data_IF_915425885885
#
_entry.id   IF_915425885885
#
_cell.length_a   1.000
_cell.length_b   1.000
_cell.length_c   1.000
_cell.angle_alpha   90.00
_cell.angle_beta   90.00
_cell.angle_gamma   90.00
#
_symmetry.space_group_name_H-M   'P 1'
#
loop_
_entity.id
_entity.type
_entity.pdbx_description
1 polymer ?
#
# COMPACT_ATOMS: atom_id res chain seq x y z
N UNK A 1 -52.37 -18.51 33.08
CA UNK A 1 -51.04 -17.92 32.56
C UNK A 1 -50.26 -18.90 33.51
N UNK A 2 -49.01 -19.26 32.66
CA UNK A 2 -48.06 -19.66 33.45
C UNK A 2 -46.74 -18.31 33.16
N UNK A 3 -46.24 -18.74 33.87
CA UNK A 3 -45.08 -17.51 35.09
C UNK A 3 -43.70 -17.10 33.99
N UNK A 4 -43.52 -16.08 33.86
CA UNK A 4 -42.84 -15.32 33.15
C UNK A 4 -41.45 -15.88 33.40
N UNK A 5 -40.21 -16.19 32.52
CA UNK A 5 -39.19 -16.56 32.83
C UNK A 5 -38.49 -15.41 32.36
N UNK A 6 -37.85 -14.15 33.06
CA UNK A 6 -37.32 -12.89 33.32
C UNK A 6 -35.75 -13.25 33.21
N UNK A 7 -35.10 -14.46 33.98
CA UNK A 7 -33.61 -14.32 34.33
C UNK A 7 -33.39 -15.45 33.56
N UNK A 8 -31.50 -15.39 33.12
CA UNK A 8 -30.53 -15.71 32.70
C UNK A 8 -30.54 -17.96 32.95
N UNK A 9 -30.29 -17.56 34.22
CA UNK A 9 -30.31 -18.50 35.16
C UNK A 9 -31.13 -19.63 34.94
N UNK A 10 -32.51 -19.41 34.73
CA UNK A 10 -34.16 -20.31 34.51
C UNK A 10 -33.90 -20.82 32.95
N UNK A 11 -33.29 -20.13 32.01
CA UNK A 11 -32.77 -20.73 30.73
C UNK A 11 -31.87 -21.91 30.85
N UNK A 12 -30.88 -21.55 31.83
CA UNK A 12 -29.81 -22.52 31.63
C UNK A 12 -30.32 -24.01 32.17
N UNK A 13 -31.11 -23.94 33.46
CA UNK A 13 -31.88 -25.39 33.54
C UNK A 13 -32.88 -25.74 32.71
N UNK A 14 -33.52 -24.97 31.74
CA UNK A 14 -34.40 -25.72 30.92
C UNK A 14 -33.88 -26.56 29.98
N UNK A 15 -32.25 -26.37 29.35
CA UNK A 15 -31.73 -27.31 28.54
C UNK A 15 -31.01 -28.69 28.89
N UNK A 16 -31.82 -29.67 29.27
CA UNK A 16 -31.43 -30.87 29.38
C UNK A 16 -31.47 -31.93 28.18
N UNK A 17 -32.09 -31.37 27.30
CA UNK A 17 -32.91 -31.87 25.87
C UNK A 17 -32.77 -31.22 24.60
N UNK A 18 -31.46 -32.62 23.76
CA UNK A 18 -31.00 -32.04 22.53
C UNK A 18 -30.24 -31.15 22.22
N UNK A 19 -28.98 -30.44 22.14
CA UNK A 19 -28.00 -29.87 21.60
C UNK A 19 -28.12 -30.10 20.23
N UNK A 20 -29.28 -29.42 19.29
CA UNK A 20 -28.68 -29.20 18.06
C UNK A 20 -27.85 -27.63 17.60
N UNK A 21 -26.85 -27.56 17.64
CA UNK A 21 -25.91 -26.39 17.16
C UNK A 21 -24.92 -25.37 18.43
N UNK A 22 -23.58 -25.70 18.34
CA UNK A 22 -23.03 -24.29 18.92
C UNK A 22 -23.42 -23.27 18.64
N UNK A 23 -24.22 -23.39 18.90
CA UNK A 23 -24.64 -21.19 18.94
C UNK A 23 -24.18 -20.72 20.51
N UNK A 24 -23.52 -19.65 20.11
CA UNK A 24 -23.23 -18.70 21.09
C UNK A 24 -24.07 -17.93 21.64
N UNK A 25 -24.50 -18.28 22.91
CA UNK A 25 -25.28 -17.53 24.28
C UNK A 25 -25.78 -16.23 23.38
N UNK A 26 -25.07 -15.11 22.89
CA UNK A 26 -25.44 -14.09 22.37
C UNK A 26 -25.70 -14.23 21.31
N UNK A 27 -25.78 -15.20 20.11
CA UNK A 27 -27.07 -15.44 18.89
C UNK A 27 -28.00 -15.89 19.92
N UNK A 28 -28.49 -16.83 20.59
CA UNK A 28 -29.34 -17.45 20.68
C UNK A 28 -30.36 -16.15 21.93
N UNK A 29 -29.86 -15.49 22.21
CA UNK A 29 -30.39 -14.47 22.74
C UNK A 29 -31.35 -13.41 22.00
N UNK A 30 -30.47 -12.88 20.64
CA UNK A 30 -30.38 -12.04 19.75
C UNK A 30 -31.72 -12.86 18.85
N UNK A 31 -31.66 -14.03 18.67
CA UNK A 31 -32.60 -14.73 18.30
C UNK A 31 -34.14 -14.88 18.48
N UNK A 32 -33.98 -14.78 19.89
CA UNK A 32 -35.07 -15.22 20.97
C UNK A 32 -35.64 -12.99 20.75
N UNK A 33 -35.11 -12.26 21.28
CA UNK A 33 -35.52 -10.96 21.00
C UNK A 33 -35.59 -10.50 19.40
N UNK A 34 -35.24 -11.25 18.86
CA UNK A 34 -35.89 -11.19 17.54
C UNK A 34 -37.07 -11.96 16.88
N UNK A 35 -37.47 -13.28 17.96
CA UNK A 35 -38.85 -13.83 17.77
C UNK A 35 -39.74 -13.21 18.68
N UNK A 36 -39.81 -12.15 19.77
CA UNK A 36 -40.22 -11.72 20.36
C UNK A 36 -40.85 -10.33 19.92
N UNK A 37 -39.93 -9.67 19.24
CA UNK A 37 -40.07 -8.56 18.45
C UNK A 37 -41.15 -8.74 17.17
N UNK A 38 -40.94 -10.06 16.46
CA UNK A 38 -41.90 -10.35 15.66
C UNK A 38 -43.03 -10.89 15.56
N UNK A 39 -43.25 -11.42 16.65
CA UNK A 39 -44.76 -11.89 17.19
C UNK A 39 -45.21 -10.18 18.18
N UNK A 40 -44.40 -9.63 18.63
CA UNK A 40 -45.06 -8.45 19.07
C UNK A 40 -45.44 -7.27 17.88
N UNK A 41 -44.90 -7.61 16.98
CA UNK A 41 -45.24 -6.48 15.71
C UNK A 41 -46.03 -5.90 15.14
N UNK A 42 -47.00 -4.78 15.24
CA UNK A 42 -48.65 -4.65 15.02
C UNK A 42 -48.12 -3.99 13.39
N UNK A 43 -49.22 -4.23 12.82
CA UNK A 43 -49.24 -3.34 11.47
C UNK A 43 -49.44 -2.18 11.73
N UNK A 44 -48.17 -1.17 11.78
CA UNK A 44 -48.72 0.17 11.81
C UNK A 44 -48.62 0.41 10.28
N UNK A 45 -49.16 1.40 9.52
CA UNK A 45 -49.46 1.88 8.23
C UNK A 45 -49.10 3.32 8.41
N UNK A 46 -47.87 3.64 8.17
CA UNK A 46 -47.70 4.88 7.90
C UNK A 46 -47.79 5.80 7.28
N UNK A 47 -48.71 6.93 7.52
CA UNK A 47 -49.67 8.14 6.95
C UNK A 47 -48.70 9.12 6.79
N UNK A 48 -47.02 8.76 7.30
CA UNK A 48 -46.49 10.05 7.33
C UNK A 48 -45.81 10.22 6.02
N UNK A 49 -45.71 11.73 5.26
CA UNK A 49 -44.78 11.59 4.43
C UNK A 49 -43.32 11.61 4.90
N UNK A 50 -42.86 10.44 3.27
CA UNK A 50 -41.76 10.40 3.36
C UNK A 50 -40.62 11.70 3.63
N UNK A 51 -39.51 11.23 4.58
CA UNK A 51 -38.61 12.57 4.91
C UNK A 51 -37.95 12.71 3.57
N UNK A 52 -37.91 13.97 2.62
CA UNK A 52 -37.12 13.97 1.88
C UNK A 52 -36.14 14.74 1.95
N UNK A 53 -34.69 13.43 1.76
CA UNK A 53 -33.80 14.33 2.52
C UNK A 53 -33.36 15.09 0.59
N UNK A 54 -33.53 16.85 0.73
CA UNK A 54 -32.99 17.55 -0.35
C UNK A 54 -32.01 17.52 -0.84
N UNK A 55 -30.91 16.65 -0.05
CA UNK A 55 -29.42 16.75 -0.51
C UNK A 55 -29.14 15.69 -1.66
N UNK A 56 -30.38 14.57 -1.93
CA UNK A 56 -29.98 13.39 -2.57
C UNK A 56 -31.04 13.74 -4.18
N UNK A 57 -32.21 14.48 -3.50
CA UNK A 57 -32.75 14.47 -4.65
C UNK A 57 -32.42 16.03 -5.37
N UNK A 58 -31.94 16.87 -4.85
CA UNK A 58 -31.21 17.70 -5.94
C UNK A 58 -29.63 17.68 -6.70
N UNK A 59 -29.18 16.24 -5.88
CA UNK A 59 -28.16 16.00 -6.58
C UNK A 59 -26.97 17.17 -6.39
N UNK A 60 -26.38 17.84 -5.14
CA UNK A 60 -25.78 18.82 -4.91
C UNK A 60 -24.59 18.91 -5.21
N UNK A 61 -24.18 17.57 -5.06
CA UNK A 61 -22.58 17.25 -4.80
C UNK A 61 -22.06 16.96 -7.22
N UNK A 62 -23.22 16.94 -7.95
CA UNK A 62 -23.10 16.78 -9.12
C UNK A 62 -23.20 18.33 -9.61
N UNK A 63 -24.38 19.46 -9.32
CA UNK A 63 -24.09 20.55 -9.35
C UNK A 63 -22.95 21.35 -9.04
N UNK A 64 -22.16 21.04 -8.28
CA UNK A 64 -20.96 21.52 -7.55
C UNK A 64 -20.30 21.11 -8.92
N UNK A 65 -20.19 20.16 -9.38
CA UNK A 65 -18.82 19.54 -10.48
C UNK A 65 -19.29 20.17 -11.82
N UNK A 66 -20.45 20.53 -11.68
CA UNK A 66 -20.57 20.95 -13.15
C UNK A 66 -20.51 22.51 -13.30
N UNK A 67 -20.68 23.22 -11.74
CA UNK A 67 -19.88 24.63 -11.81
C UNK A 67 -18.67 24.93 -12.00
N UNK A 68 -18.15 23.78 -11.35
CA UNK A 68 -16.64 23.83 -11.16
C UNK A 68 -15.92 23.95 -12.76
N UNK A 69 -16.75 23.23 -13.88
CA UNK A 69 -16.41 22.61 -15.16
C UNK A 69 -16.83 24.01 -15.80
N UNK A 70 -18.12 24.64 -15.83
CA UNK A 70 -18.64 25.87 -16.17
C UNK A 70 -17.78 26.80 -15.91
N UNK A 71 -17.00 27.38 -14.67
CA UNK A 71 -16.32 27.80 -14.01
C UNK A 71 -14.68 28.09 -15.04
N UNK A 72 -14.42 26.95 -15.27
CA UNK A 72 -13.25 26.65 -16.24
C UNK A 72 -12.82 26.79 -17.40
N UNK A 73 -14.05 26.71 -18.06
CA UNK A 73 -14.39 26.97 -19.45
C UNK A 73 -14.89 28.44 -19.37
N UNK A 74 -15.64 29.36 -18.96
CA UNK A 74 -15.44 30.56 -18.99
C UNK A 74 -14.22 31.49 -18.62
N UNK A 75 -13.58 30.51 -17.99
CA UNK A 75 -12.03 31.60 -17.29
C UNK A 75 -11.23 31.06 -19.03
N UNK A 76 -11.05 30.00 -19.58
CA UNK A 76 -10.76 29.98 -20.89
C UNK A 76 -11.47 30.71 -22.01
N UNK A 77 -12.57 30.68 -21.89
CA UNK A 77 -12.94 32.04 -23.28
C UNK A 77 -12.72 32.89 -22.68
N UNK A 78 -12.35 33.28 -21.61
CA UNK A 78 -12.08 34.66 -21.33
C UNK A 78 -10.77 34.57 -21.68
N UNK A 79 -9.88 33.79 -21.50
CA UNK A 79 -8.03 34.21 -21.96
C UNK A 79 -7.84 33.94 -23.66
N UNK A 80 -9.15 33.48 -23.88
CA UNK A 80 -9.17 33.03 -25.37
C UNK A 80 -9.46 35.05 -26.20
N UNK A 81 -10.48 35.27 -25.62
CA UNK A 81 -10.78 36.44 -25.99
C UNK A 81 -9.71 37.61 -25.28
N UNK A 82 -9.16 37.45 -24.61
CA UNK A 82 -7.90 38.82 -24.32
C UNK A 82 -7.17 38.19 -25.03
N UNK A 83 -6.94 37.39 -25.96
CA UNK A 83 -5.93 36.85 -26.44
C UNK A 83 -6.14 37.38 -28.16
N UNK A 84 -7.14 37.07 -28.50
CA UNK A 84 -8.25 37.99 -29.68
C UNK A 84 -8.17 39.68 -29.95
N UNK A 85 -8.29 39.97 -28.38
CA UNK A 85 -8.19 41.08 -28.39
C UNK A 85 -6.80 41.70 -28.63
N UNK A 86 -6.23 41.41 -28.11
CA UNK A 86 -4.20 41.72 -28.17
C UNK A 86 -3.74 41.49 -29.07
N UNK A 87 -3.87 40.83 -30.29
CA UNK A 87 -4.36 40.57 -31.64
C UNK A 87 -4.77 41.49 -32.33
N UNK A 88 -6.26 42.15 -32.25
CA UNK A 88 -6.72 43.17 -32.39
C UNK A 88 -5.83 44.21 -32.88
N UNK A 89 -5.62 44.50 -31.14
CA UNK A 89 -5.03 46.08 -31.27
C UNK A 89 -3.33 46.00 -31.51
N UNK A 90 -2.63 44.38 -31.80
CA UNK A 90 -1.57 44.63 -32.38
C UNK A 90 -1.96 44.22 -34.12
N UNK A 91 -3.22 44.07 -34.46
CA UNK A 91 -3.43 44.15 -36.27
C UNK A 91 -3.63 45.25 -36.49
N UNK A 92 -2.65 45.68 -37.56
CA UNK A 92 -2.60 46.57 -38.42
C UNK A 92 -3.42 46.43 -39.32
N UNK A 93 -4.55 46.61 -39.73
CA UNK A 93 -5.63 46.40 -41.07
C UNK A 93 -4.89 46.66 -42.53
N UNK A 94 -3.81 45.24 -43.11
CA UNK A 94 -3.10 44.97 -43.84
C UNK A 94 -2.14 44.33 -44.14
N UNK A 95 -1.74 43.62 -42.78
CA UNK A 95 -0.91 42.66 -42.93
C UNK A 95 -1.28 41.11 -43.06
N UNK A 96 -1.58 41.05 -44.16
CA UNK A 96 -1.87 39.48 -44.68
C UNK A 96 -0.53 39.07 -45.14
N UNK A 97 0.49 37.95 -44.04
CA UNK A 97 1.49 37.94 -45.07
C UNK A 97 1.49 36.65 -45.87
N UNK A 98 1.03 37.14 -46.94
CA UNK A 98 1.23 36.14 -48.24
C UNK A 98 2.50 35.23 -48.08
N UNK A 99 3.57 35.33 -47.29
CA UNK A 99 4.47 34.04 -47.42
C UNK A 99 3.96 33.26 -46.62
N UNK A 100 3.75 31.51 -47.56
CA UNK A 100 3.59 30.45 -46.86
C UNK A 100 4.22 30.05 -46.07
N UNK A 101 5.93 30.79 -45.42
CA UNK A 101 6.35 30.30 -44.36
C UNK A 101 6.27 31.14 -43.56
N UNK A 102 5.24 31.77 -43.35
CA UNK A 102 4.86 32.75 -41.93
C UNK A 102 4.17 31.90 -41.07
N UNK A 103 3.15 31.00 -42.04
CA UNK A 103 2.09 30.33 -41.16
C UNK A 103 2.62 29.31 -40.04
N UNK A 104 4.09 28.56 -40.80
CA UNK A 104 4.69 27.44 -39.79
C UNK A 104 5.67 27.97 -38.56
N UNK A 105 5.99 29.15 -38.75
CA UNK A 105 6.62 29.99 -37.55
C UNK A 105 6.09 30.12 -36.54
N UNK A 106 4.21 30.58 -36.46
CA UNK A 106 3.86 30.63 -35.06
C UNK A 106 2.92 29.41 -34.89
N UNK A 107 3.12 28.48 -35.73
CA UNK A 107 2.52 26.83 -35.26
C UNK A 107 3.12 26.51 -33.82
N UNK A 108 2.16 26.04 -32.97
CA UNK A 108 2.27 25.15 -31.57
C UNK A 108 3.93 23.97 -32.24
N UNK A 109 3.33 23.29 -33.23
CA UNK A 109 4.45 22.51 -33.36
C UNK A 109 5.99 22.77 -34.16
N UNK A 110 5.51 23.91 -34.30
CA UNK A 110 7.17 24.85 -34.48
C UNK A 110 7.95 25.48 -33.77
N UNK A 111 7.02 25.30 -32.42
CA UNK A 111 7.99 26.11 -30.86
C UNK A 111 8.14 25.28 -30.47
N UNK A 112 7.25 24.13 -30.12
CA UNK A 112 7.64 22.64 -29.75
C UNK A 112 9.18 22.06 -30.69
N UNK A 113 9.25 22.38 -31.97
CA UNK A 113 10.41 21.65 -32.71
C UNK A 113 11.51 22.44 -31.92
N UNK A 114 11.40 24.11 -32.11
CA UNK A 114 12.30 24.48 -31.80
C UNK A 114 13.00 24.58 -29.92
N UNK A 115 12.04 24.12 -29.69
CA UNK A 115 11.86 23.99 -27.93
C UNK A 115 13.38 22.64 -27.35
N UNK A 116 12.80 21.90 -28.94
CA UNK A 116 13.76 20.66 -29.02
C UNK A 116 14.94 20.97 -29.26
N UNK A 117 15.48 21.43 -30.48
CA UNK A 117 16.35 21.57 -30.95
C UNK A 117 16.87 22.77 -29.94
N UNK A 118 16.64 23.37 -29.30
CA UNK A 118 17.50 23.77 -27.85
C UNK A 118 17.91 23.01 -27.13
N UNK A 119 16.98 22.08 -26.37
CA UNK A 119 17.34 21.34 -25.81
C UNK A 119 18.47 20.19 -25.98
N UNK A 120 18.36 19.90 -27.33
CA UNK A 120 19.75 19.20 -27.72
C UNK A 120 21.20 19.69 -27.63
N UNK A 121 21.44 20.92 -28.11
CA UNK A 121 22.16 22.14 -28.14
C UNK A 121 22.50 22.26 -26.52
N UNK A 122 21.97 22.24 -25.49
CA UNK A 122 22.67 22.08 -23.99
C UNK A 122 22.65 21.00 -23.80
N UNK A 123 22.22 19.46 -24.62
CA UNK A 123 22.73 18.46 -23.75
C UNK A 123 23.98 17.97 -24.43
N UNK A 124 24.49 18.71 -25.81
CA UNK A 124 25.52 18.46 -26.32
C UNK A 124 26.72 19.52 -25.63
N UNK A 125 26.51 20.56 -25.12
CA UNK A 125 27.22 21.40 -24.56
C UNK A 125 27.30 20.51 -22.98
N UNK A 126 26.42 20.31 -22.70
CA UNK A 126 26.88 19.27 -21.16
C UNK A 126 27.45 18.01 -21.35
N UNK A 127 27.67 17.37 -22.47
CA UNK A 127 28.54 16.28 -23.07
C UNK A 127 29.82 16.56 -23.39
N UNK A 128 30.22 17.68 -24.11
CA UNK A 128 31.68 18.46 -23.99
C UNK A 128 32.25 18.51 -23.02
N UNK A 129 30.86 19.14 -21.94
CA UNK A 129 31.83 19.08 -20.70
C UNK A 129 32.40 18.29 -19.85
N UNK A 130 31.28 17.17 -19.81
CA UNK A 130 31.68 15.65 -19.07
C UNK A 130 33.09 14.82 -19.75
N UNK A 131 32.90 15.17 -21.11
CA UNK A 131 33.97 14.80 -21.53
C UNK A 131 35.78 15.31 -21.88
N UNK A 132 35.40 16.54 -21.37
CA UNK A 132 36.57 17.42 -20.96
C UNK A 132 37.08 17.64 -19.47
N UNK A 133 36.55 17.01 -18.53
CA UNK A 133 36.57 16.84 -17.43
C UNK A 133 37.23 16.45 -17.01
N UNK A 134 39.39 16.61 -17.18
CA UNK A 134 40.09 16.05 -16.76
C UNK A 134 39.95 15.78 -15.09
N UNK A 135 40.42 14.53 -14.53
CA UNK A 135 40.19 13.94 -13.15
C UNK A 135 41.23 14.71 -12.30
N UNK A 136 40.98 15.81 -11.76
CA UNK A 136 42.36 16.37 -10.80
C UNK A 136 42.56 15.56 -9.58
N UNK A 137 42.35 14.61 -9.60
CA UNK A 137 43.44 13.23 -8.40
C UNK A 137 44.18 12.54 -8.91
N UNK A 138 45.43 13.12 -8.64
CA UNK A 138 46.66 12.29 -8.17
C UNK A 138 46.58 10.61 -8.34
N UNK A 139 46.83 10.00 -9.56
CA UNK A 139 46.71 8.60 -9.27
C UNK A 139 47.89 7.79 -10.07
N UNK A 140 48.75 8.14 -9.17
CA UNK A 140 50.32 7.53 -9.69
C UNK A 140 49.89 5.94 -9.36
N UNK A 141 48.71 5.56 -9.86
CA UNK A 141 48.57 4.10 -9.61
C UNK A 141 47.87 3.60 -11.00
N UNK A 142 48.89 2.57 -11.35
CA UNK A 142 48.62 1.88 -12.43
C UNK A 142 47.16 1.66 -13.22
N UNK A 143 46.65 1.06 -14.08
CA UNK A 143 45.62 0.85 -14.44
C UNK A 143 44.84 -0.48 -13.88
N UNK A 144 44.27 -1.52 -12.53
CA UNK A 144 44.29 -2.38 -12.78
C UNK A 144 42.96 -2.78 -13.51
N UNK A 145 43.40 -3.51 -14.48
CA UNK A 145 41.90 -4.84 -14.91
C UNK A 145 41.20 -5.11 -14.19
N UNK A 146 40.44 -5.46 -14.03
CA UNK A 146 38.45 -5.84 -13.23
C UNK A 146 38.87 -7.16 -12.63
N UNK A 147 40.01 -7.40 -12.25
CA UNK A 147 39.89 -8.50 -11.04
C UNK A 147 40.01 -8.31 -9.83
N UNK A 148 38.47 -7.96 -8.73
CA UNK A 148 38.53 -7.42 -7.46
C UNK A 148 39.84 -8.40 -6.84
N UNK A 149 40.58 -7.80 -6.00
CA UNK A 149 41.60 -8.18 -5.05
C UNK A 149 40.59 -8.07 -3.78
N UNK A 150 40.08 -9.91 -3.17
CA UNK A 150 40.29 -9.83 -1.99
C UNK A 150 40.30 -8.60 -1.28
N UNK A 151 39.38 -7.92 -0.27
CA UNK A 151 38.93 -7.67 0.66
C UNK A 151 39.64 -7.85 1.67
N UNK A 152 40.69 -7.49 1.94
CA UNK A 152 41.22 -8.28 3.78
C UNK A 152 41.01 -7.17 4.81
N UNK A 153 40.61 -6.86 5.25
CA UNK A 153 39.89 -6.53 6.50
C UNK A 153 41.20 -6.41 7.86
N UNK A 154 41.91 -5.04 7.90
CA UNK A 154 42.17 -5.49 9.51
C UNK A 154 41.99 -6.28 10.41
N UNK A 155 42.55 -7.14 11.09
CA UNK A 155 42.07 -7.91 12.08
C UNK A 155 41.83 -6.89 13.45
N UNK A 156 42.41 -6.12 13.27
CA UNK A 156 43.01 -5.17 14.88
C UNK A 156 41.90 -4.45 14.89
N UNK A 157 41.07 -3.91 13.85
CA UNK A 157 39.63 -3.26 13.97
C UNK A 157 38.51 -4.08 14.43
N UNK A 158 38.95 -4.94 13.94
CA UNK A 158 37.18 -6.37 13.88
C UNK A 158 37.26 -6.40 15.53
N UNK A 159 38.55 -6.72 16.24
CA UNK A 159 38.80 -7.15 17.89
C UNK A 159 37.93 -6.48 18.42
N UNK A 160 37.71 -4.97 18.27
CA UNK A 160 37.21 -3.94 19.21
C UNK A 160 35.13 -4.71 19.16
N UNK A 161 35.03 -5.32 17.88
CA UNK A 161 33.48 -4.96 17.59
C UNK A 161 33.11 -7.08 17.72
N UNK A 162 33.98 -7.43 17.84
CA UNK A 162 33.48 -9.04 17.82
C UNK A 162 32.57 -9.84 18.53
N UNK A 163 31.54 -9.00 19.35
CA UNK A 163 30.54 -9.33 19.90
C UNK A 163 29.15 -8.41 19.06
N UNK A 164 29.11 -7.78 18.28
CA UNK A 164 28.09 -6.83 17.63
C UNK A 164 28.43 -6.58 15.77
N UNK A 165 29.14 -7.35 15.35
CA UNK A 165 28.97 -7.18 14.05
C UNK A 165 28.49 -8.22 13.11
N UNK A 166 27.16 -8.05 12.79
CA UNK A 166 27.01 -8.67 11.91
C UNK A 166 27.49 -9.43 10.60
N UNK A 167 27.98 -10.15 10.53
CA UNK A 167 29.38 -9.78 8.46
C UNK A 167 28.02 -10.26 7.62
N UNK A 168 28.27 -9.24 6.73
CA UNK A 168 27.43 -9.81 5.25
C UNK A 168 27.82 -11.39 4.83
N UNK A 169 26.62 -12.29 4.47
CA UNK A 169 26.75 -12.98 4.42
C UNK A 169 27.70 -13.29 2.77
N UNK A 170 28.68 -14.67 2.73
CA UNK A 170 28.96 -14.61 1.48
C UNK A 170 28.58 -15.69 0.36
N UNK A 171 27.52 -16.01 1.17
CA UNK A 171 26.68 -16.84 -0.29
C UNK A 171 25.17 -16.43 -0.40
N UNK A 172 24.77 -16.40 -1.78
CA UNK A 172 23.90 -16.52 -2.46
C UNK A 172 22.66 -16.94 -1.62
N UNK A 173 23.14 -17.93 -1.03
CA UNK A 173 21.93 -18.53 -0.54
C UNK A 173 21.62 -18.35 1.15
N UNK A 174 22.52 -17.98 1.75
CA UNK A 174 22.68 -17.03 3.11
C UNK A 174 21.90 -15.43 2.62
N UNK A 175 22.21 -14.99 1.86
CA UNK A 175 21.60 -14.05 1.57
C UNK A 175 19.57 -14.20 1.29
N UNK A 176 19.18 -15.39 0.54
CA UNK A 176 18.01 -15.98 0.70
C UNK A 176 17.55 -16.33 2.05
N UNK A 177 18.32 -16.50 2.95
CA UNK A 177 17.82 -16.93 4.33
C UNK A 177 17.71 -15.89 5.38
N UNK A 178 18.43 -14.81 4.79
CA UNK A 178 18.17 -13.51 5.69
C UNK A 178 17.45 -12.39 4.97
N UNK A 179 16.95 -12.26 3.84
CA UNK A 179 16.36 -11.97 3.06
C UNK A 179 15.24 -12.57 2.00
N UNK A 180 14.37 -13.38 2.24
CA UNK A 180 13.39 -14.15 1.77
C UNK A 180 12.53 -13.26 0.80
N UNK A 181 12.24 -13.29 -0.56
CA UNK A 181 11.49 -13.15 -1.50
C UNK A 181 10.16 -14.00 -1.27
N UNK A 182 8.54 -13.08 -0.96
CA UNK A 182 7.94 -13.91 -1.04
C UNK A 182 6.75 -12.99 -1.95
N UNK A 183 5.87 -13.46 -2.34
CA UNK A 183 4.63 -13.61 -3.41
C UNK A 183 3.46 -13.56 -2.89
N UNK A 184 2.42 -12.51 -3.14
CA UNK A 184 0.97 -12.90 -2.88
C UNK A 184 -0.21 -12.03 -3.65
N UNK A 185 -0.74 -13.25 -4.72
CA UNK A 185 -1.54 -12.68 -5.68
C UNK A 185 -3.02 -12.78 -4.84
N UNK A 186 -3.73 -11.18 -5.21
CA UNK A 186 -4.77 -11.24 -4.05
C UNK A 186 -5.42 -10.77 -5.55
N UNK A 187 -6.67 -11.20 -4.65
CA UNK A 187 -8.41 -10.84 -5.40
C UNK A 187 -9.44 -9.86 -4.81
N UNK A 188 -9.85 -9.09 -5.35
CA UNK A 188 -11.67 -8.16 -4.51
C UNK A 188 -12.46 -9.72 -4.91
N UNK A 189 -13.38 -10.25 -3.82
CA UNK A 189 -14.40 -11.40 -4.04
C UNK A 189 -15.15 -10.50 -5.29
N UNK A 190 -15.43 -11.31 -6.53
CA UNK A 190 -16.22 -11.47 -7.28
C UNK A 190 -16.58 -10.18 -7.96
N UNK A 191 -15.10 -9.36 -8.43
CA UNK A 191 -15.11 -8.43 -9.10
C UNK A 191 -13.45 -8.60 -10.29
N UNK A 192 -12.50 -8.66 -9.12
CA UNK A 192 -11.42 -8.26 -10.20
C UNK A 192 -9.81 -8.35 -9.28
N UNK A 193 -9.37 -9.22 -10.33
CA UNK A 193 -7.93 -9.42 -9.60
C UNK A 193 -6.97 -8.49 -9.09
N UNK A 194 -6.39 -8.30 -8.24
CA UNK A 194 -5.83 -6.87 -7.73
C UNK A 194 -4.25 -6.93 -8.57
N UNK A 195 -4.18 -8.56 -8.36
CA UNK A 195 -2.30 -8.64 -8.97
C UNK A 195 -2.00 -9.04 -7.81
N UNK A 196 -0.37 -9.57 -8.33
CA UNK A 196 0.92 -9.98 -7.61
C UNK A 196 1.75 -9.22 -7.10
N UNK A 197 1.80 -9.30 -5.95
CA UNK A 197 2.73 -8.44 -4.93
C UNK A 197 3.95 -9.65 -4.77
N UNK A 198 5.43 -9.06 -5.06
CA UNK A 198 6.23 -9.56 -4.80
C UNK A 198 7.00 -8.73 -3.40
N UNK A 199 7.10 -8.86 -2.65
CA UNK A 199 7.70 -8.60 -1.42
C UNK A 199 9.01 -9.53 -0.89
N UNK A 200 10.11 -8.30 -0.55
CA UNK A 200 11.50 -8.59 0.22
C UNK A 200 11.19 -8.77 1.60
N UNK A 201 11.45 -9.29 2.13
CA UNK A 201 11.23 -9.83 3.94
C UNK A 201 12.61 -9.48 4.73
N UNK A 202 12.76 -8.45 5.63
CA UNK A 202 14.06 -8.46 6.53
C UNK A 202 13.93 -9.56 7.72
N UNK A 203 14.76 -10.02 7.40
CA UNK A 203 15.24 -10.70 9.18
C UNK A 203 15.82 -10.01 10.00
N UNK A 204 16.68 -9.04 9.49
CA UNK A 204 17.38 -8.57 10.46
C UNK A 204 16.36 -7.12 11.02
N UNK A 205 15.27 -6.88 10.73
CA UNK A 205 14.32 -6.41 11.40
C UNK A 205 13.35 -6.82 12.01
N UNK A 206 12.87 -7.85 11.80
CA UNK A 206 11.94 -8.64 12.70
C UNK A 206 11.82 -9.91 12.61
N UNK A 207 12.70 -11.42 13.00
CA UNK A 207 12.87 -12.32 12.53
C UNK A 207 11.96 -12.98 12.84
N UNK A 208 10.91 -13.12 13.70
CA UNK A 208 9.73 -13.84 14.23
C UNK A 208 8.95 -13.87 13.22
N UNK A 209 8.29 -12.60 12.73
CA UNK A 209 7.57 -11.97 11.91
C UNK A 209 7.52 -12.70 10.42
N UNK A 210 8.68 -12.35 9.72
CA UNK A 210 9.49 -12.85 8.51
C UNK A 210 9.27 -14.46 8.28
N UNK A 211 9.69 -15.22 9.73
CA UNK A 211 9.95 -16.43 8.98
C UNK A 211 8.34 -17.10 9.43
N UNK A 212 7.19 -16.45 10.26
CA UNK A 212 6.56 -16.93 10.59
C UNK A 212 5.21 -16.67 9.23
N UNK A 213 5.81 -15.56 8.37
CA UNK A 213 5.11 -14.78 7.02
C UNK A 213 5.70 -16.40 5.99
N UNK A 214 7.14 -16.54 6.04
CA UNK A 214 7.64 -17.27 5.11
C UNK A 214 7.47 -18.26 5.27
N UNK A 215 6.73 -19.27 6.21
CA UNK A 215 6.52 -20.65 6.84
C UNK A 215 4.91 -20.48 6.25
N UNK A 216 4.24 -19.57 6.30
CA UNK A 216 2.78 -19.25 6.07
C UNK A 216 2.65 -19.18 4.58
N UNK A 217 4.01 -18.52 4.07
CA UNK A 217 3.98 -19.06 2.39
C UNK A 217 3.98 -20.15 1.94
N UNK A 218 5.04 -21.10 2.54
CA UNK A 218 5.60 -21.76 1.78
C UNK A 218 4.68 -23.35 1.97
N UNK A 219 3.64 -23.36 3.07
CA UNK A 219 2.59 -24.11 3.61
C UNK A 219 1.77 -23.74 2.58
N UNK A 220 1.45 -22.30 1.62
CA UNK A 220 0.87 -22.13 1.02
C UNK A 220 -0.70 -22.08 1.86
N UNK A 221 -1.33 -21.67 3.00
CA UNK A 221 -1.79 -20.97 3.80
C UNK A 221 -2.93 -19.97 3.39
N UNK A 222 -3.57 -20.15 2.55
CA UNK A 222 -3.95 -18.92 1.68
C UNK A 222 -5.02 -18.09 2.65
N UNK A 223 -6.16 -19.26 3.33
CA UNK A 223 -7.32 -18.79 4.40
C UNK A 223 -6.75 -17.97 5.58
N UNK A 224 -5.37 -17.93 5.87
CA UNK A 224 -5.07 -17.22 6.75
C UNK A 224 -4.60 -15.81 6.70
N UNK A 225 -4.28 -15.39 5.59
CA UNK A 225 -4.33 -14.00 5.05
C UNK A 225 -5.36 -13.08 5.05
N UNK A 226 -5.55 -12.09 5.74
CA UNK A 226 -6.76 -11.30 5.53
C UNK A 226 -6.50 -10.35 5.45
N UNK A 227 -7.06 -9.51 4.82
CA UNK A 227 -7.13 -7.99 4.98
C UNK A 227 -8.24 -7.51 5.84
N UNK A 228 -8.19 -6.79 6.86
CA UNK A 228 -9.33 -6.31 7.91
C UNK A 228 -9.55 -4.66 7.64
N UNK A 229 -8.43 -4.16 6.91
CA UNK A 229 -8.93 -2.44 6.91
C UNK A 229 -7.95 -2.25 5.58
N UNK A 230 -8.76 -1.07 4.78
CA UNK A 230 -7.88 -0.54 3.72
C UNK A 230 -8.05 1.02 3.99
N UNK A 231 -7.16 1.66 4.65
CA UNK A 231 -7.04 3.60 4.66
C UNK A 231 -6.89 4.01 3.70
N UNK A 232 -7.48 4.65 2.51
CA UNK A 232 -6.86 5.33 1.44
C UNK A 232 -6.32 6.24 1.92
N UNK A 233 -4.92 6.45 0.93
CA UNK A 233 -3.78 7.32 0.86
C UNK A 233 -2.95 7.13 2.23
N UNK A 234 -2.93 5.84 2.91
CA UNK A 234 -2.16 5.58 3.81
C UNK A 234 -1.91 4.23 3.84
N UNK A 235 -2.49 3.21 4.40
CA UNK A 235 -1.88 2.13 4.57
C UNK A 235 -3.44 1.63 4.13
N UNK A 236 -3.20 -0.44 3.49
CA UNK A 236 -3.95 -1.50 4.10
C UNK A 236 -2.95 -2.04 4.77
N UNK A 237 -4.24 -2.72 6.12
CA UNK A 237 -3.53 -3.85 7.53
C UNK A 237 -4.38 -4.79 7.01
N UNK A 238 -3.47 -5.95 7.64
CA UNK A 238 -3.54 -7.54 6.89
C UNK A 238 -3.57 -8.21 8.18
N UNK A 239 -4.16 -9.42 8.56
CA UNK A 239 -3.69 -10.04 9.31
C UNK A 239 -3.44 -11.56 9.56
N UNK A 240 -2.50 -12.11 9.64
CA UNK A 240 -2.22 -13.44 9.25
C UNK A 240 -1.97 -14.30 10.63
N UNK A 241 -2.89 -15.48 10.74
CA UNK A 241 -2.99 -16.65 11.86
C UNK A 241 -1.58 -17.10 11.76
N UNK A 242 -1.43 -17.35 12.51
CA UNK A 242 0.19 -18.35 13.04
C UNK A 242 -0.43 -19.87 13.04
N UNK A 243 0.79 -20.19 12.50
CA UNK A 243 0.42 -21.76 13.02
C UNK A 243 0.94 -22.47 14.48
N UNK A 244 0.21 -23.17 15.32
CA UNK A 244 0.69 -23.87 16.73
C UNK A 244 1.95 -23.49 17.17
N UNK A 245 2.57 -23.92 15.46
CA UNK A 245 4.09 -24.39 15.98
C UNK A 245 4.74 -23.02 16.10
N UNK A 246 4.57 -22.17 15.44
CA UNK A 246 4.74 -20.78 15.63
C UNK A 246 4.51 -19.75 16.73
N UNK A 247 3.34 -19.93 17.45
CA UNK A 247 3.25 -19.81 18.35
C UNK A 247 3.66 -20.40 20.08
N UNK A 248 4.07 -20.97 19.66
CA UNK A 248 5.44 -21.40 21.04
C UNK A 248 6.76 -20.78 20.78
N UNK A 249 7.34 -20.59 19.51
CA UNK A 249 8.70 -19.28 19.41
C UNK A 249 7.63 -18.59 19.72
N UNK A 250 6.33 -17.33 19.73
CA UNK A 250 6.19 -16.08 20.34
C UNK A 250 5.79 -16.08 21.40
N UNK A 251 4.98 -16.78 22.71
CA UNK A 251 4.75 -17.02 23.92
C UNK A 251 5.77 -16.97 24.50
N UNK A 252 6.96 -17.62 24.44
CA UNK A 252 7.86 -18.13 25.35
C UNK A 252 9.34 -17.12 25.11
N UNK A 253 9.78 -16.48 23.69
CA UNK A 253 10.71 -16.27 23.28
C UNK A 253 10.68 -14.91 23.26
N UNK A 254 11.46 -13.47 23.82
CA UNK A 254 11.65 -12.35 23.81
C UNK A 254 11.41 -11.91 22.25
N UNK A 255 10.07 -10.96 22.08
CA UNK A 255 10.41 -10.41 20.67
C UNK A 255 11.16 -10.10 20.25
N UNK A 256 12.18 -10.11 19.27
CA UNK A 256 13.30 -9.22 19.26
C UNK A 256 13.31 -8.22 17.99
N UNK A 257 13.00 -7.12 17.74
CA UNK A 257 12.73 -6.57 16.59
C UNK A 257 14.06 -5.30 16.52
N UNK A 258 14.61 -4.54 15.42
CA UNK A 258 15.40 -3.24 15.19
C UNK A 258 14.35 -2.53 14.17
N UNK A 259 14.41 -1.22 14.86
CA UNK A 259 13.71 0.01 14.01
C UNK A 259 14.43 0.39 13.44
N UNK A 260 15.65 0.58 13.15
CA UNK A 260 16.33 1.22 12.83
C UNK A 260 17.02 0.43 11.16
N UNK A 261 17.03 -0.88 11.20
CA UNK A 261 16.88 -1.79 9.99
C UNK A 261 16.13 -1.18 9.11
N UNK A 262 14.84 -0.68 8.92
CA UNK A 262 14.43 0.08 7.40
C UNK A 262 13.89 1.37 8.47
N UNK A 263 13.92 1.86 6.83
CA UNK A 263 13.27 3.44 6.87
C UNK A 263 12.12 3.56 6.25
N UNK A 264 11.08 3.88 7.19
CA UNK A 264 9.79 3.91 6.30
C UNK A 264 9.31 5.21 5.62
N UNK A 265 9.89 6.00 5.79
CA UNK A 265 9.51 7.45 5.14
C UNK A 265 10.52 7.21 3.73
N UNK A 266 10.84 6.63 2.97
CA UNK A 266 11.63 6.66 2.08
C UNK A 266 10.64 5.80 0.89
N UNK A 267 9.95 5.26 0.80
CA UNK A 267 9.20 4.31 -0.03
C UNK A 267 7.69 4.23 0.18
N UNK A 268 6.58 3.97 -0.61
CA UNK A 268 5.47 3.19 -0.69
C UNK A 268 6.02 1.80 -0.59
N UNK A 269 4.71 0.94 -0.02
CA UNK A 269 4.93 -0.29 -0.48
C UNK A 269 5.78 -1.58 0.90
N UNK A 270 5.44 -0.39 1.92
CA UNK A 270 6.34 -0.93 3.08
C UNK A 270 5.80 -1.86 3.83
N UNK A 271 6.19 -2.66 4.36
CA UNK A 271 4.90 -3.29 5.30
C UNK A 271 6.00 -3.51 6.47
N UNK A 272 5.00 -2.47 7.73
CA UNK A 272 5.26 -2.60 9.16
C UNK A 272 4.53 -3.36 9.90
N UNK A 273 4.92 -3.29 10.88
CA UNK A 273 4.30 -3.99 12.42
C UNK A 273 4.32 -3.25 13.50
N UNK A 274 3.03 -2.80 14.04
CA UNK A 274 2.63 -1.87 15.20
C UNK A 274 3.13 -2.51 16.42
N UNK A 275 4.16 -2.14 17.13
CA UNK A 275 4.24 -2.66 18.61
C UNK A 275 2.75 -2.95 19.23
N UNK A 276 1.50 -1.95 19.40
CA UNK A 276 0.89 -1.94 20.43
C UNK A 276 -0.02 -3.76 20.03
N UNK A 277 0.05 -4.23 18.96
CA UNK A 277 -0.11 -5.11 18.43
C UNK A 277 0.37 -6.26 18.70
N UNK A 278 1.72 -6.29 19.76
CA UNK A 278 2.49 -7.29 20.13
C UNK A 278 1.53 -8.56 21.39
N UNK A 279 0.51 -7.84 21.87
CA UNK A 279 -0.23 -8.81 22.55
C UNK A 279 -1.20 -9.28 21.55
N UNK A 280 -1.51 -9.23 20.61
CA UNK A 280 -1.98 -10.09 19.76
C UNK A 280 -0.99 -11.36 18.75
N UNK A 281 -0.11 -10.85 18.52
CA UNK A 281 1.33 -11.78 17.97
C UNK A 281 1.53 -13.11 19.29
N UNK A 282 1.22 -12.32 20.59
CA UNK A 282 1.58 -13.54 21.61
C UNK A 282 0.61 -14.37 21.23
N UNK A 283 -0.49 -14.19 21.13
CA UNK A 283 -1.90 -14.95 20.79
C UNK A 283 -2.49 -15.30 19.46
N UNK A 284 -0.92 -15.39 18.74
CA UNK A 284 -0.84 -16.35 16.99
C UNK A 284 -1.80 -15.39 16.13
N UNK A 285 -1.78 -14.06 15.77
CA UNK A 285 -1.98 -13.26 15.15
C UNK A 285 -1.11 -12.37 14.68
N UNK A 286 -0.67 -12.33 13.33
CA UNK A 286 0.56 -11.21 13.10
C UNK A 286 -0.08 -10.26 12.03
N UNK A 287 -1.11 -9.08 12.98
CA UNK A 287 -0.85 -7.78 12.23
C UNK A 287 -0.42 -6.58 11.44
N UNK A 288 -0.43 -6.77 10.24
CA UNK A 288 0.88 -5.76 9.74
C UNK A 288 0.20 -5.24 8.69
N UNK A 289 0.73 -3.89 8.96
CA UNK A 289 0.27 -3.46 7.41
C UNK A 289 0.98 -2.93 6.31
N UNK A 290 0.63 -2.80 5.14
CA UNK A 290 1.46 -2.50 3.87
C UNK A 290 1.02 -0.78 3.24
N UNK A 291 2.13 -0.03 3.07
CA UNK A 291 2.04 1.60 3.03
C UNK A 291 1.36 1.51 1.57
N UNK A 292 0.76 2.22 0.95
CA UNK A 292 0.33 2.78 -0.09
C UNK A 292 0.77 4.42 -0.73
N UNK A 293 1.61 4.79 0.20
CA UNK A 293 2.53 6.22 -0.10
C UNK A 293 3.56 6.28 0.90
N UNK A 294 4.89 6.84 0.67
CA UNK A 294 6.14 7.21 1.53
C UNK A 294 5.06 7.51 3.10
N UNK A 295 5.30 7.39 4.26
CA UNK A 295 5.00 7.83 5.36
C UNK A 295 5.80 9.10 5.95
N UNK A 296 5.15 10.14 6.05
CA UNK A 296 6.31 11.28 6.00
C UNK A 296 6.57 11.16 7.44
N UNK A 297 5.70 11.05 8.36
CA UNK A 297 5.97 11.21 9.99
C UNK A 297 6.50 9.91 10.18
N UNK A 298 7.63 9.74 10.80
CA UNK A 298 8.50 8.33 11.44
C UNK A 298 7.44 7.97 12.54
N UNK A 299 7.05 6.40 12.13
CA UNK A 299 5.83 6.26 13.13
C UNK A 299 6.92 5.10 14.21
N UNK A 300 6.87 5.67 15.17
CA UNK A 300 7.81 5.37 16.74
C UNK A 300 6.92 3.89 16.82
N UNK A 301 6.26 4.00 16.70
CA UNK A 301 5.61 2.69 17.42
C UNK A 301 5.51 1.75 16.43
N UNK A 302 6.09 1.70 15.16
CA UNK A 302 6.08 0.79 14.06
C UNK A 302 7.53 0.05 13.86
N UNK A 303 7.64 -1.32 13.75
CA UNK A 303 8.81 -1.68 13.09
C UNK A 303 8.76 -2.26 11.91
N UNK A 304 9.76 -1.46 10.60
CA UNK A 304 9.62 -2.49 9.19
C UNK A 304 10.25 -3.37 9.15
N UNK A 305 9.66 -4.47 8.59
CA UNK A 305 10.41 -5.47 8.33
C UNK A 305 10.24 -5.88 6.60
N UNK A 306 9.66 -5.40 5.75
CA UNK A 306 9.96 -5.81 4.33
C UNK A 306 9.46 -4.38 3.30
N UNK A 307 9.46 -4.75 1.95
CA UNK A 307 9.27 -3.83 0.90
C UNK A 307 9.01 -4.81 -0.27
N UNK A 308 8.00 -4.00 -0.79
CA UNK A 308 7.65 -4.31 -2.07
C UNK A 308 8.66 -4.11 -3.25
N UNK A 309 8.70 -4.46 -4.14
CA UNK A 309 9.83 -4.92 -5.33
C UNK A 309 9.04 -5.31 -6.62
N UNK A 310 7.83 -5.54 -6.35
CA UNK A 310 6.73 -5.75 -7.90
C UNK A 310 5.52 -6.04 -7.53
N UNK A 311 4.67 -5.06 -8.31
CA UNK A 311 3.16 -5.39 -7.66
C UNK A 311 2.72 -3.74 -7.01
N UNK A 312 3.57 -2.53 -7.62
CA UNK A 312 2.97 -1.75 -7.12
C UNK A 312 1.52 -0.39 -7.79
N UNK A 313 1.33 -1.37 -8.96
CA UNK A 313 0.33 -1.16 -9.66
C UNK A 313 -1.02 -1.93 -8.77
N UNK A 314 -1.02 -3.36 -8.38
CA UNK A 314 -1.89 -3.61 -7.34
C UNK A 314 -2.02 -2.63 -5.97
N UNK A 315 -1.34 -1.67 -5.82
CA UNK A 315 -1.58 -0.77 -4.19
C UNK A 315 -2.60 0.25 -4.57
N UNK A 316 -2.57 0.58 -5.85
CA UNK A 316 -3.75 1.69 -6.43
C UNK A 316 -5.13 1.00 -5.93
N UNK A 317 -5.08 -0.09 -7.08
CA UNK A 317 -6.71 -1.19 -6.87
C UNK A 317 -7.11 -1.52 -5.32
N UNK A 318 -5.93 -1.95 -4.72
CA UNK A 318 -6.31 -1.97 -2.51
C UNK A 318 -6.70 -1.22 -2.19
N UNK A 319 -6.06 -0.01 -2.69
CA UNK A 319 -6.29 1.51 -2.04
C UNK A 319 -7.64 1.70 -2.63
N UNK A 320 -8.40 1.56 -3.81
CA UNK A 320 -9.47 2.10 -4.44
C UNK A 320 -10.36 1.35 -3.87
N UNK A 321 -10.49 0.05 -2.57
CA UNK A 321 -11.22 -0.45 -2.26
C UNK A 321 -11.41 -0.15 -0.92
N UNK A 322 -10.71 0.75 -0.40
CA UNK A 322 -10.71 1.32 0.74
C UNK A 322 -11.29 2.46 1.06
N UNK A 323 -12.06 2.62 2.43
CA UNK A 323 -13.12 3.66 2.90
C UNK A 323 -11.97 4.58 3.84
N UNK A 324 -12.94 5.79 4.38
CA UNK A 324 -12.24 6.51 5.19
C UNK A 324 -12.30 6.52 6.63
N UNK A 325 -13.34 4.79 6.67
CA UNK A 325 -13.79 4.82 7.97
C UNK A 325 -12.49 2.73 7.91
N UNK A 326 -11.63 2.87 7.02
CA UNK A 326 -11.39 1.42 6.97
C UNK A 326 -11.29 0.48 6.74
N UNK A 327 -12.76 0.22 6.75
CA UNK A 327 -13.77 -1.41 6.37
C UNK A 327 -13.47 -1.18 4.60
N UNK A 328 -13.49 -2.17 4.38
CA UNK A 328 -12.48 -2.51 3.06
C UNK A 328 -14.53 -2.77 1.81
N UNK A 329 -14.60 -1.62 1.39
CA UNK A 329 -15.66 -2.20 0.36
C UNK A 329 -16.39 -3.41 0.12
N UNK A 330 -15.54 -4.27 -0.70
CA UNK A 330 -15.06 -5.73 -0.71
C UNK A 330 -14.28 -6.51 0.04
N UNK A 331 -14.69 -7.74 0.09
CA UNK A 331 -13.64 -8.40 0.80
C UNK A 331 -12.30 -9.01 -0.26
N UNK A 332 -11.18 -9.02 0.49
CA UNK A 332 -10.06 -9.24 -0.44
C UNK A 332 -9.44 -10.80 0.19
N UNK A 333 -8.94 -11.13 -0.40
CA UNK A 333 -8.49 -12.57 -0.06
C UNK A 333 -6.95 -13.15 -1.20
N UNK A 334 -6.35 -13.80 -0.55
CA UNK A 334 -5.59 -14.60 -1.44
C UNK A 334 -5.50 -15.68 -2.04
N UNK A 335 -4.97 -15.27 -3.45
CA UNK A 335 -5.37 -16.74 -4.63
C UNK A 335 -3.85 -17.90 -5.00
N UNK A 336 -3.08 -16.73 -4.69
CA UNK A 336 -1.60 -17.92 -4.52
C UNK A 336 -0.69 -17.02 -3.55
N UNK A 337 -0.05 -17.96 -3.06
CA UNK A 337 1.40 -17.64 -1.91
C UNK A 337 2.27 -18.53 -2.24
N UNK A 338 3.86 -17.80 -2.10
CA UNK A 338 4.73 -18.41 -1.74
C UNK A 338 6.00 -17.94 -2.38
N UNK A 339 6.87 -18.18 -2.01
CA UNK A 339 8.49 -18.07 -1.93
C UNK A 339 8.68 -17.76 -3.30
N UNK A 340 9.10 -16.48 -3.77
CA UNK A 340 9.79 -16.89 -4.79
C UNK A 340 11.37 -16.77 -4.95
N UNK A 341 11.56 -18.02 -5.59
CA UNK A 341 13.25 -18.50 -5.67
C UNK A 341 13.48 -17.07 -6.61
N UNK A 342 14.60 -16.33 -5.76
CA UNK A 342 14.59 -14.86 -7.15
C UNK A 342 15.54 -15.37 -8.55
N UNK A 343 15.19 -14.70 -9.17
CA UNK A 343 15.78 -14.73 -10.49
C UNK A 343 17.36 -15.09 -10.43
N UNK A 344 17.49 -16.62 -11.16
CA UNK A 344 18.58 -16.89 -11.04
C UNK A 344 19.32 -15.94 -12.25
N UNK A 345 19.47 -14.95 -12.52
CA UNK A 345 19.93 -14.36 -13.81
C UNK A 345 20.57 -15.17 -14.61
N UNK A 346 20.14 -15.46 -15.39
CA UNK A 346 20.70 -16.19 -17.43
C UNK A 346 21.52 -14.91 -17.90
#
# INVERSE_FOLDING_TARGET
MPAKVTTLEQIVRYKRKKKLYNMTPLFLYNYYKHRCRVKNAKKYVDDSPPILHLTNIMNLKNNYLDMSAISDIMRTNTEILEYFGRMQILGRKGSWNDSFDAQWRYSRMASMLRSLEAIEKENHFIAKRVLSAQKIVNTNLRPLSASYADFRTPKEILSKYKTEIILAPRCSEQRLLLRPIVYFDLEVVSLYPIGRFIVQLYTEAFPQAVLAMVRTCHLQKLHRLKLIRAFPNLWAEFELKLDPKDMDLTKESHIEYDRRALKQNLSSGILSFSLKHIATLRKGILSFSLSFRPLSVEMKDRVAFGALIRGKRGLYLLESNGTKHGKPMKRVIATAMGINPGETSA
#
